data_IF_316367692538
#
_entry.id   IF_316367692538
#
_cell.length_a   1.000
_cell.length_b   1.000
_cell.length_c   1.000
_cell.angle_alpha   90.00
_cell.angle_beta   90.00
_cell.angle_gamma   90.00
#
_symmetry.space_group_name_H-M   'P 1'
#
loop_
_entity.id
_entity.type
_entity.pdbx_description
1 polymer ?
#
# COMPACT_ATOMS: atom_id res chain seq x y z
N UNK A 1 20.68 -0.52 3.75
CA UNK A 1 19.14 -0.37 3.77
C UNK A 1 18.99 -0.35 5.65
N UNK A 2 18.74 0.61 6.04
CA UNK A 2 18.14 0.20 7.72
C UNK A 2 17.12 -0.86 7.96
N UNK A 3 16.92 -1.25 8.68
CA UNK A 3 16.22 -2.19 8.72
C UNK A 3 14.52 -1.59 9.55
N UNK A 4 14.62 -0.69 9.67
CA UNK A 4 13.59 0.19 9.87
C UNK A 4 12.87 0.44 8.08
N UNK A 5 13.89 0.99 7.18
CA UNK A 5 13.14 1.43 5.62
C UNK A 5 12.67 -0.01 5.27
N UNK A 6 13.61 -1.15 5.87
CA UNK A 6 12.65 -2.41 5.38
C UNK A 6 11.60 -2.85 5.56
N UNK A 7 10.86 -2.90 6.96
CA UNK A 7 9.67 -2.70 7.26
C UNK A 7 8.78 -1.86 6.96
N UNK A 8 8.95 -0.09 6.19
CA UNK A 8 8.52 0.29 5.56
C UNK A 8 7.93 -0.03 4.11
N UNK A 9 8.92 -0.41 3.23
CA UNK A 9 9.19 -0.75 2.30
C UNK A 9 8.04 -2.37 2.00
N UNK A 10 8.00 -3.04 3.01
CA UNK A 10 7.49 -4.17 3.18
C UNK A 10 5.97 -3.91 3.31
N UNK A 11 5.58 -3.08 4.37
CA UNK A 11 4.12 -2.47 4.26
C UNK A 11 3.95 -1.86 3.15
N UNK A 12 4.58 -1.21 2.44
CA UNK A 12 4.27 -0.32 1.15
C UNK A 12 3.98 -1.34 0.05
N UNK A 13 4.86 -2.87 0.04
CA UNK A 13 4.27 -4.27 -0.88
C UNK A 13 2.70 -4.36 -0.61
N UNK A 14 2.71 -4.60 0.39
CA UNK A 14 1.54 -5.36 1.52
C UNK A 14 0.16 -4.51 0.85
N UNK A 15 0.17 -2.99 0.98
CA UNK A 15 -0.71 -2.42 0.65
C UNK A 15 -1.03 -2.21 -0.69
N UNK A 16 0.06 -2.14 -1.67
CA UNK A 16 0.03 -2.39 -3.28
C UNK A 16 -0.23 -3.40 -3.67
N UNK A 17 -0.71 -4.33 -2.79
CA UNK A 17 -1.20 -5.88 -2.89
C UNK A 17 -2.53 -6.30 -2.81
N UNK A 18 -2.75 -5.46 -1.48
CA UNK A 18 -4.19 -5.09 -0.91
C UNK A 18 -4.92 -4.09 -2.01
N UNK A 19 -4.59 -3.05 -2.43
CA UNK A 19 -4.99 -2.28 -3.64
C UNK A 19 -5.50 -3.19 -5.20
N UNK A 20 -3.97 -4.12 -5.65
CA UNK A 20 -4.42 -4.51 -6.91
C UNK A 20 -5.80 -5.49 -6.65
N UNK A 21 -5.57 -6.36 -5.27
CA UNK A 21 -7.27 -7.07 -5.00
C UNK A 21 -7.92 -6.49 -5.08
N UNK A 22 -8.15 -5.65 -4.22
CA UNK A 22 -9.56 -4.49 -4.19
C UNK A 22 -9.85 -4.31 -5.85
N UNK A 23 -9.07 -3.60 -6.69
CA UNK A 23 -9.32 -3.09 -8.12
C UNK A 23 -10.24 -4.57 -8.99
N UNK A 24 -9.62 -5.86 -8.41
CA UNK A 24 -9.90 -6.79 -8.86
C UNK A 24 -11.21 -7.10 -8.65
N UNK A 25 -11.88 -7.39 -7.51
CA UNK A 25 -12.64 -7.42 -6.56
C UNK A 25 -13.97 -6.20 -7.23
N UNK A 26 -13.67 -4.87 -7.12
CA UNK A 26 -14.62 -4.07 -7.82
C UNK A 26 -14.70 -4.45 -9.67
N UNK A 27 -14.11 -4.70 -10.12
CA UNK A 27 -13.59 -5.13 -11.71
C UNK A 27 -14.62 -6.35 -12.05
N UNK A 28 -14.93 -7.15 -10.98
CA UNK A 28 -15.01 -8.53 -11.14
C UNK A 28 -17.14 -8.35 -11.20
N UNK A 29 -17.83 -7.15 -10.26
CA UNK A 29 -19.28 -7.14 -10.39
C UNK A 29 -19.60 -7.28 -9.05
N UNK A 30 -19.28 -8.52 -8.16
CA UNK A 30 -19.45 -8.83 -7.03
C UNK A 30 -18.70 -8.56 -6.07
N UNK A 31 -18.72 -7.79 -5.47
CA UNK A 31 -17.86 -7.29 -4.64
C UNK A 31 -17.62 -8.15 -2.83
N UNK A 32 -16.71 -9.00 -2.71
CA UNK A 32 -17.37 -9.94 -1.24
C UNK A 32 -17.58 -9.50 -0.05
N UNK A 33 -16.57 -7.89 -0.22
CA UNK A 33 -16.56 -6.95 1.46
C UNK A 33 -17.83 -5.89 0.64
N UNK A 34 -18.15 -6.01 -0.37
CA UNK A 34 -19.44 -4.77 -0.33
C UNK A 34 -18.52 -3.73 -1.60
N UNK A 35 -19.18 -3.07 -2.10
CA UNK A 35 -18.08 -1.89 -2.84
C UNK A 35 -18.00 -0.84 -2.35
N UNK A 36 -18.63 -0.45 -1.32
CA UNK A 36 -18.47 0.46 -0.44
C UNK A 36 -17.06 0.48 0.41
N UNK A 37 -17.17 -1.07 1.03
CA UNK A 37 -16.08 -1.34 1.49
C UNK A 37 -14.29 -1.53 0.58
N UNK A 38 -14.82 -2.25 -0.16
CA UNK A 38 -13.97 -2.49 -0.93
C UNK A 38 -13.10 -1.25 -1.22
N UNK A 39 -14.03 -0.49 -1.82
CA UNK A 39 -13.72 1.03 -2.70
C UNK A 39 -13.04 1.73 -1.27
N UNK A 40 -13.75 1.83 -0.09
CA UNK A 40 -12.86 2.68 0.68
C UNK A 40 -11.34 2.21 0.99
N UNK A 41 -10.96 0.83 0.96
CA UNK A 41 -10.14 -0.24 1.16
C UNK A 41 -9.02 0.36 0.29
N UNK A 42 -9.68 0.69 -1.03
CA UNK A 42 -8.47 1.13 -2.37
C UNK A 42 -8.33 2.35 -2.57
N UNK A 43 -9.11 3.58 -2.06
CA UNK A 43 -9.10 4.91 -1.82
C UNK A 43 -7.69 4.86 -0.84
N UNK A 44 -8.10 3.97 0.69
CA UNK A 44 -6.78 4.58 1.61
C UNK A 44 -5.44 3.52 1.19
N UNK A 45 -5.78 2.61 0.30
CA UNK A 45 -4.26 1.88 0.06
C UNK A 45 -3.56 2.56 -1.01
N UNK A 46 -3.87 2.98 -2.14
CA UNK A 46 -3.27 4.20 -2.69
C UNK A 46 -1.99 5.31 -2.23
N UNK A 47 -2.95 5.90 -1.59
CA UNK A 47 -2.09 7.02 -0.58
C UNK A 47 -1.35 6.18 0.63
N UNK A 48 -1.31 5.59 1.41
CA UNK A 48 -0.94 4.53 2.19
C UNK A 48 0.49 3.89 1.63
N UNK A 49 -0.01 3.61 0.35
CA UNK A 49 1.63 2.92 -0.28
C UNK A 49 2.63 3.99 -0.85
N UNK A 50 1.80 5.36 -1.32
CA UNK A 50 2.67 6.40 -1.60
C UNK A 50 3.30 6.73 -0.44
N UNK A 51 2.75 7.07 0.63
CA UNK A 51 3.42 7.51 1.89
C UNK A 51 4.31 6.89 2.69
N UNK A 52 4.36 5.09 2.56
CA UNK A 52 4.87 4.15 3.24
C UNK A 52 6.65 4.19 2.10
N UNK A 53 6.42 4.23 0.95
CA UNK A 53 7.14 3.76 -0.16
C UNK A 53 8.26 5.52 0.21
N UNK A 54 7.37 6.60 0.04
CA UNK A 54 8.13 8.02 0.29
C UNK A 54 9.08 8.08 1.65
N UNK A 55 8.16 7.66 2.59
CA UNK A 55 8.74 7.61 3.70
C UNK A 55 9.98 6.44 4.42
N UNK A 56 10.04 5.42 3.30
CA UNK A 56 10.84 4.48 3.62
C UNK A 56 12.40 4.87 2.06
N UNK A 57 11.87 5.35 1.42
CA UNK A 57 12.95 6.46 0.43
C UNK A 57 13.16 7.46 1.13
N UNK A 58 12.35 8.27 2.15
CA UNK A 58 13.68 9.18 2.95
C UNK A 58 14.36 8.18 4.09
N UNK A 59 14.24 7.44 4.68
CA UNK A 59 15.03 6.87 5.99
C UNK A 59 15.88 6.52 5.24
N UNK A 60 15.73 5.99 4.05
CA UNK A 60 16.73 5.03 3.44
C UNK A 60 18.22 5.95 2.94
N UNK A 61 17.60 7.15 2.28
CA UNK A 61 18.57 8.11 2.14
C UNK A 61 19.20 9.21 2.84
N UNK A 62 18.41 9.37 4.30
CA UNK A 62 19.00 9.64 5.27
C UNK A 62 20.00 8.70 6.05
N UNK A 63 19.81 7.91 5.88
CA UNK A 63 21.00 6.64 6.46
C UNK A 63 21.77 6.08 5.35
N UNK A 64 21.91 6.73 4.12
CA UNK A 64 23.05 6.73 3.23
C UNK A 64 24.27 7.60 3.72
N UNK A 65 24.52 6.92 4.77
CA UNK A 65 25.99 7.61 4.83
C UNK A 65 27.05 6.52 4.92
#
# INVERSE_FOLDING_TARGET
MTPKSGVLLLLSCIAAIAGVGCVFEISSGEPDLGNATTGLILAASVPLTALFFWAAVKDTRANYK
#
